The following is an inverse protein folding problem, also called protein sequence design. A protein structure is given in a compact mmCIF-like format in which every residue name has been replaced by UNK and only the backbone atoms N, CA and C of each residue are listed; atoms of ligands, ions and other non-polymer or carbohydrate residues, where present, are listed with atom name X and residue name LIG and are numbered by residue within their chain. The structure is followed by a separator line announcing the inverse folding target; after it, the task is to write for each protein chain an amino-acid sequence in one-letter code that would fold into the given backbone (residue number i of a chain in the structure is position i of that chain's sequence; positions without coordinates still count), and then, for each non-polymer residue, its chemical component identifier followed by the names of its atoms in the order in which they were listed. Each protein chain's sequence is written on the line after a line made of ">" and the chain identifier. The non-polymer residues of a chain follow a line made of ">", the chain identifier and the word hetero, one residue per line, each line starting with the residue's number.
data_IF_222651128882
#
_entry.id   IF_222651128882
#
_cell.length_a   1.000
_cell.length_b   1.000
_cell.length_c   1.000
_cell.angle_alpha   90.00
_cell.angle_beta   90.00
_cell.angle_gamma   90.00
#
_symmetry.space_group_name_H-M   'P 1'
#
loop_
_entity.id
_entity.type
_entity.pdbx_description
1 polymer ?
#
# COMPACT_ATOMS: atom_id res chain seq x y z
N UNK A 1 -12.28 -12.52 -16.56
CA UNK A 1 -12.97 -11.38 -15.59
C UNK A 1 -11.90 -11.16 -14.56
N UNK A 2 -10.83 -9.87 -14.53
CA UNK A 2 -10.25 -9.94 -13.08
C UNK A 2 -11.52 -9.71 -12.19
N UNK A 3 -11.31 -10.18 -11.03
CA UNK A 3 -12.06 -10.23 -9.69
C UNK A 3 -11.40 -9.16 -9.34
N UNK A 4 -11.64 -7.69 -8.84
CA UNK A 4 -11.26 -6.42 -8.14
C UNK A 4 -11.34 -6.77 -6.57
N UNK A 5 -10.22 -7.87 -5.70
CA UNK A 5 -10.43 -7.80 -4.83
C UNK A 5 -10.05 -6.39 -3.78
N UNK A 6 -11.29 -6.78 -3.03
CA UNK A 6 -11.17 -5.33 -2.02
C UNK A 6 -10.76 -5.60 -0.24
N UNK A 7 -10.33 -5.00 0.32
CA UNK A 7 -9.69 -5.28 2.07
C UNK A 7 -10.37 -4.43 2.79
N UNK A 8 -11.35 -4.42 3.67
CA UNK A 8 -11.29 -3.62 4.58
C UNK A 8 -10.27 -3.84 5.67
N UNK A 9 -9.75 -2.58 6.03
CA UNK A 9 -8.81 -2.51 7.05
C UNK A 9 -8.62 -2.08 7.96
N UNK A 10 -7.71 -1.92 8.91
CA UNK A 10 -8.28 -0.92 10.56
C UNK A 10 -7.25 0.29 10.52
N UNK A 11 -7.23 1.45 10.20
CA UNK A 11 -6.17 2.62 10.56
C UNK A 11 -6.23 2.41 12.29
N UNK A 12 -4.97 2.83 11.88
CA UNK A 12 -3.85 2.85 13.86
C UNK A 12 -3.57 4.11 13.93
N UNK A 13 -3.91 5.10 14.99
CA UNK A 13 -2.98 6.17 15.56
C UNK A 13 -1.84 5.86 15.69
N UNK A 14 -0.94 6.59 15.11
CA UNK A 14 0.85 6.42 15.07
C UNK A 14 0.93 6.52 16.20
N UNK A 15 0.68 6.87 16.97
CA UNK A 15 1.14 6.86 19.07
C UNK A 15 2.10 8.10 19.41
N UNK A 16 2.44 8.94 17.93
CA UNK A 16 3.20 9.96 18.10
C UNK A 16 2.63 11.13 18.56
N UNK A 17 1.38 11.82 18.72
CA UNK A 17 0.66 12.94 18.65
C UNK A 17 1.01 13.52 17.71
N UNK A 18 1.59 13.17 16.63
CA UNK A 18 1.57 13.91 15.24
C UNK A 18 -0.04 14.17 14.39
N UNK A 19 -0.90 13.07 14.69
CA UNK A 19 -2.32 13.17 14.21
C UNK A 19 -2.20 12.30 12.79
N UNK A 20 -0.90 11.00 12.79
CA UNK A 20 -0.79 10.60 11.55
C UNK A 20 -1.32 9.44 11.52
N UNK A 21 -1.91 8.60 10.73
CA UNK A 21 -2.63 7.80 10.97
C UNK A 21 -1.46 6.17 9.98
N UNK A 22 -1.72 5.35 10.72
CA UNK A 22 -0.75 4.14 10.20
C UNK A 22 -1.66 2.88 9.25
N UNK A 23 -2.10 2.59 7.95
CA UNK A 23 -2.68 1.82 7.49
C UNK A 23 -1.89 0.58 7.78
N UNK A 24 -2.08 -0.60 8.46
CA UNK A 24 -1.94 -1.67 8.40
C UNK A 24 -2.60 -2.74 7.05
N UNK A 25 -1.60 -3.08 6.80
CA UNK A 25 -1.43 -3.84 5.17
C UNK A 25 -1.40 -5.49 6.01
N UNK A 26 -2.66 -6.19 5.62
CA UNK A 26 -2.76 -7.66 5.97
C UNK A 26 -1.83 -8.20 5.74
N UNK A 27 -1.37 -9.41 6.29
CA UNK A 27 -0.21 -10.61 5.45
C UNK A 27 -0.30 -10.87 4.14
N UNK A 28 -1.73 -11.44 3.94
CA UNK A 28 -2.56 -12.17 2.83
C UNK A 28 -2.19 -10.72 1.89
N UNK A 29 -2.93 -9.69 2.06
CA UNK A 29 -2.67 -8.49 0.91
C UNK A 29 -1.16 -8.81 0.90
N UNK A 30 -0.48 -8.91 1.35
CA UNK A 30 0.88 -8.48 0.92
C UNK A 30 1.07 -9.86 0.51
N UNK A 31 1.63 -10.91 0.47
CA UNK A 31 1.51 -12.17 -0.35
C UNK A 31 0.56 -12.15 -2.11
N UNK A 32 -0.57 -11.61 -1.94
CA UNK A 32 -1.10 -11.93 -2.83
C UNK A 32 -0.72 -10.53 -3.82
N UNK A 33 -0.22 -9.31 -3.39
CA UNK A 33 0.42 -8.12 -4.33
C UNK A 33 1.93 -8.58 -4.36
N UNK A 34 2.55 -9.77 -3.78
CA UNK A 34 4.30 -9.88 -4.30
C UNK A 34 4.86 -8.73 -3.25
N UNK A 35 4.31 -8.17 -2.83
CA UNK A 35 4.74 -7.25 -1.69
C UNK A 35 5.89 -7.67 -0.50
N UNK A 36 6.75 -7.19 -0.23
CA UNK A 36 7.85 -7.53 0.91
C UNK A 36 8.22 -6.27 1.99
N UNK A 37 8.51 -6.78 3.11
CA UNK A 37 8.89 -5.83 4.11
C UNK A 37 10.34 -5.24 3.65
N UNK A 38 10.37 -3.42 3.55
CA UNK A 38 11.92 -2.99 3.00
C UNK A 38 11.34 -2.73 1.41
N UNK A 39 10.71 -3.19 1.01
CA UNK A 39 9.95 -2.38 -0.42
C UNK A 39 9.69 -1.42 -1.04
N UNK A 40 10.29 -0.56 -1.80
CA UNK A 40 10.35 0.57 -2.17
C UNK A 40 8.77 0.90 -3.13
N UNK A 41 7.71 1.12 -2.55
CA UNK A 41 6.59 2.08 -3.53
C UNK A 41 6.54 2.81 -3.75
N UNK A 42 5.48 3.34 -5.44
CA UNK A 42 5.42 4.40 -5.72
C UNK A 42 3.81 4.71 -5.23
N UNK A 43 3.71 6.04 -4.53
CA UNK A 43 2.46 6.26 -3.79
C UNK A 43 2.40 7.87 -4.35
N UNK A 44 1.06 7.21 -4.77
CA UNK A 44 0.29 8.73 -6.36
C UNK A 44 -0.82 9.16 -5.21
N UNK A 45 -1.31 10.67 -5.43
CA UNK A 45 -2.52 10.86 -5.92
C UNK A 45 -3.05 11.06 -6.86
N UNK A 46 -4.30 10.77 -6.91
CA UNK A 46 -5.49 10.99 -7.66
C UNK A 46 -6.34 11.97 -7.77
N UNK A 47 -6.67 12.50 -8.69
CA UNK A 47 -7.85 13.44 -8.93
C UNK A 47 -9.22 13.53 -8.26
N UNK A 48 -9.40 12.32 -7.70
CA UNK A 48 -10.66 12.07 -7.01
C UNK A 48 -10.77 12.07 -5.87
N UNK A 49 -8.83 12.29 -5.38
CA UNK A 49 -8.45 12.32 -4.07
C UNK A 49 -8.38 10.84 -3.31
N UNK A 50 -8.26 10.10 -3.97
CA UNK A 50 -7.78 8.69 -3.95
C UNK A 50 -6.50 8.11 -3.96
N UNK A 51 -5.62 7.58 -3.08
CA UNK A 51 -4.26 6.87 -3.55
C UNK A 51 -4.14 5.80 -4.26
N UNK A 52 -3.17 6.09 -5.47
CA UNK A 52 -2.72 4.74 -5.77
C UNK A 52 -1.31 4.10 -5.20
N UNK A 53 -1.26 3.37 -4.63
CA UNK A 53 -0.05 2.38 -4.63
C UNK A 53 0.10 1.28 -5.65
N UNK A 54 1.57 1.29 -5.98
CA UNK A 54 1.80 0.58 -6.88
C UNK A 54 3.42 -0.06 -6.61
N UNK A 55 3.60 -1.52 -6.77
CA UNK A 55 5.33 -1.46 -6.58
C UNK A 55 5.59 -0.76 -7.82
N UNK A 56 6.82 -0.48 -6.73
CA UNK A 56 7.93 0.43 -7.78
C UNK A 56 8.88 -0.53 -8.68
N UNK A 57 9.14 -0.92 -9.85
CA UNK A 57 9.64 -1.75 -10.62
C UNK A 57 11.18 -1.05 -10.60
N UNK A 58 12.25 -1.74 -9.68
CA UNK A 58 13.62 -1.66 -10.08
C UNK A 58 13.86 -1.80 -11.43
N UNK A 59 14.04 -1.06 -12.50
CA UNK A 59 14.47 -1.66 -14.02
C UNK A 59 15.86 -2.03 -13.80
N UNK A 60 15.99 -3.35 -13.53
CA UNK A 60 17.69 -3.57 -13.37
C UNK A 60 18.29 -3.99 -14.81
N UNK A 61 18.88 -2.53 -15.67
CA UNK A 61 19.65 -2.82 -17.03
C UNK A 61 20.32 -3.59 -16.28
N UNK A 62 20.60 -4.73 -17.12
CA UNK A 62 21.53 -5.81 -17.63
C UNK A 62 22.29 -5.19 -18.53
#
# INVERSE_FOLDING_TARGET
>A
MVESRSWLVTCQDAGDGSGDLMLILPDEFMAESGWSIGEELNFEQQEDGSWRVSKMEKNVSI
#
